data_IF_995702685287
#
_entry.id   IF_995702685287
#
_cell.length_a   1.000
_cell.length_b   1.000
_cell.length_c   1.000
_cell.angle_alpha   90.00
_cell.angle_beta   90.00
_cell.angle_gamma   90.00
#
_symmetry.space_group_name_H-M   'P 1'
#
loop_
_entity.id
_entity.type
_entity.pdbx_description
1 polymer ?
#
# COMPACT_ATOMS: atom_id res chain seq x y z
N UNK A 1 5.67 -30.19 -1.37
CA UNK A 1 7.01 -30.07 -0.25
C UNK A 1 7.69 -31.14 0.30
N UNK A 2 7.35 -32.21 0.90
CA UNK A 2 7.78 -33.33 1.25
C UNK A 2 8.27 -34.33 0.29
N UNK A 3 7.56 -34.50 -1.04
CA UNK A 3 8.07 -35.12 -2.50
C UNK A 3 9.07 -34.07 -2.92
N UNK A 4 9.34 -32.79 -2.74
CA UNK A 4 10.67 -32.26 -3.19
C UNK A 4 11.79 -32.44 -2.60
N UNK A 5 11.51 -32.46 -1.26
CA UNK A 5 12.48 -32.58 -0.41
C UNK A 5 13.24 -33.77 -0.18
N UNK A 6 12.44 -35.08 -0.54
CA UNK A 6 12.63 -36.52 -0.70
C UNK A 6 13.45 -35.93 -1.61
N UNK A 7 13.35 -35.92 -2.80
CA UNK A 7 14.15 -35.44 -4.32
C UNK A 7 15.55 -35.34 -4.23
N UNK A 8 15.17 -34.00 -3.27
CA UNK A 8 16.70 -33.17 -3.57
C UNK A 8 17.81 -33.59 -2.36
N UNK A 9 17.23 -34.43 -1.43
CA UNK A 9 17.75 -35.06 -0.45
C UNK A 9 18.99 -36.37 -1.32
N UNK A 10 18.23 -36.73 -2.20
CA UNK A 10 18.56 -38.18 -3.21
C UNK A 10 19.32 -37.82 -3.80
N UNK A 11 19.29 -36.44 -4.73
CA UNK A 11 19.82 -36.14 -5.40
C UNK A 11 21.17 -35.52 -5.06
N UNK A 12 21.58 -34.60 -3.49
CA UNK A 12 22.67 -34.18 -2.84
C UNK A 12 23.26 -35.27 -2.39
N UNK A 13 22.88 -36.93 -2.12
CA UNK A 13 23.49 -37.70 -2.19
C UNK A 13 23.87 -39.01 -3.30
N UNK A 14 23.89 -38.19 -4.55
CA UNK A 14 24.20 -38.84 -5.98
C UNK A 14 23.31 -39.54 -6.62
N UNK A 15 22.30 -40.11 -6.01
CA UNK A 15 21.08 -41.37 -6.50
C UNK A 15 20.69 -41.08 -7.59
N UNK A 16 19.79 -39.57 -7.70
CA UNK A 16 19.67 -39.10 -8.49
C UNK A 16 20.05 -38.22 -9.21
N UNK A 17 20.14 -37.84 -10.62
CA UNK A 17 20.71 -36.34 -11.40
C UNK A 17 19.75 -35.01 -10.53
N UNK A 18 21.05 -34.08 -10.32
CA UNK A 18 19.77 -31.96 -10.42
C UNK A 18 19.99 -31.92 -11.32
N UNK A 19 18.08 -32.21 -11.34
CA UNK A 19 17.56 -30.83 -12.31
C UNK A 19 17.29 -29.31 -12.18
N UNK A 20 17.06 -28.53 -13.21
CA UNK A 20 16.94 -27.23 -12.73
C UNK A 20 15.99 -26.59 -11.50
N UNK A 21 14.77 -27.15 -11.12
CA UNK A 21 13.91 -27.38 -9.66
C UNK A 21 14.84 -27.92 -8.65
N UNK A 22 15.49 -28.93 -8.81
CA UNK A 22 15.85 -29.34 -7.37
C UNK A 22 17.06 -28.17 -6.91
N UNK A 23 18.19 -27.53 -8.03
CA UNK A 23 18.86 -27.02 -7.96
C UNK A 23 18.12 -25.35 -7.45
N UNK A 24 17.36 -24.56 -7.89
CA UNK A 24 16.99 -24.18 -7.52
C UNK A 24 16.00 -23.92 -5.83
N UNK A 25 15.68 -24.93 -5.28
CA UNK A 25 14.90 -25.04 -4.28
C UNK A 25 16.47 -25.12 -3.25
N UNK A 26 17.33 -25.93 -3.71
CA UNK A 26 18.56 -26.08 -3.01
C UNK A 26 19.15 -24.59 -2.71
N UNK A 27 19.37 -23.81 -3.61
CA UNK A 27 19.67 -22.57 -3.80
C UNK A 27 18.82 -21.56 -3.03
N UNK A 28 17.55 -21.65 -2.79
CA UNK A 28 17.10 -21.22 -2.37
C UNK A 28 16.40 -21.20 -0.71
N UNK A 29 16.98 -22.71 -0.43
CA UNK A 29 16.93 -23.51 1.12
C UNK A 29 18.53 -23.02 1.57
N UNK A 30 19.22 -22.72 0.64
CA UNK A 30 20.68 -21.98 1.56
C UNK A 30 20.56 -20.79 1.80
N UNK A 31 20.30 -20.22 0.56
CA UNK A 31 20.03 -18.72 1.43
C UNK A 31 18.68 -18.79 2.55
N UNK A 32 18.34 -19.38 2.78
CA UNK A 32 16.93 -18.90 3.72
C UNK A 32 16.03 -17.87 2.88
N UNK A 33 15.60 -18.53 1.41
CA UNK A 33 15.06 -17.77 1.12
C UNK A 33 13.65 -19.35 0.91
N UNK A 34 11.96 -18.51 0.79
CA UNK A 34 11.10 -20.15 0.71
C UNK A 34 11.53 -19.93 -1.26
N UNK A 35 11.14 -21.21 -1.53
CA UNK A 35 11.22 -21.78 -2.73
C UNK A 35 10.58 -21.07 -3.79
N UNK A 36 10.65 -20.47 -5.07
CA UNK A 36 9.61 -20.20 -5.82
C UNK A 36 8.67 -21.61 -6.00
N UNK A 37 9.09 -22.57 -6.44
CA UNK A 37 8.18 -23.96 -6.19
C UNK A 37 6.71 -24.32 -5.12
N UNK A 38 7.00 -23.59 -4.13
CA UNK A 38 6.30 -23.78 -2.94
C UNK A 38 5.86 -22.49 -2.83
N UNK A 39 5.98 -21.44 -2.91
CA UNK A 39 5.25 -20.10 -2.80
C UNK A 39 4.08 -20.31 -3.64
N UNK A 40 3.36 -20.99 -4.48
CA UNK A 40 1.97 -21.12 -4.58
C UNK A 40 1.24 -21.86 -3.75
N UNK A 41 1.42 -22.53 -2.87
CA UNK A 41 1.42 -23.45 -1.55
C UNK A 41 1.14 -22.79 -0.22
N UNK A 42 1.44 -21.13 -0.26
CA UNK A 42 1.51 -20.50 0.82
C UNK A 42 0.97 -19.44 0.51
N UNK A 43 0.66 -18.42 1.80
CA UNK A 43 0.14 -17.01 1.46
C UNK A 43 1.98 -16.08 0.48
N UNK A 44 0.78 -15.15 0.21
CA UNK A 44 2.04 -13.87 -0.31
C UNK A 44 2.92 -13.48 0.89
N UNK A 45 3.94 -13.46 0.85
CA UNK A 45 4.52 -13.64 2.68
C UNK A 45 6.25 -12.94 1.66
N UNK A 46 7.11 -12.17 2.25
CA UNK A 46 7.93 -11.53 2.88
C UNK A 46 9.19 -12.30 3.79
N UNK A 47 8.42 -12.96 4.00
CA UNK A 47 9.19 -13.57 5.67
C UNK A 47 10.37 -14.49 5.33
N UNK A 48 11.12 -14.82 5.41
CA UNK A 48 12.22 -15.72 5.53
C UNK A 48 12.13 -16.87 6.14
N UNK A 49 12.88 -17.96 5.42
CA UNK A 49 12.58 -19.52 5.35
C UNK A 49 12.50 -19.60 6.85
N UNK A 50 13.34 -19.55 7.73
CA UNK A 50 12.88 -19.69 9.49
C UNK A 50 11.58 -19.14 10.09
N UNK A 51 11.72 -17.93 9.32
CA UNK A 51 10.21 -16.98 10.04
C UNK A 51 8.79 -17.72 9.28
N UNK A 52 8.83 -18.17 8.01
CA UNK A 52 8.26 -18.52 7.51
C UNK A 52 7.56 -19.59 7.93
N UNK A 53 8.64 -20.84 8.44
CA UNK A 53 8.03 -22.16 9.02
C UNK A 53 7.49 -21.90 10.40
N UNK A 54 7.75 -21.05 11.16
CA UNK A 54 7.66 -20.92 12.10
C UNK A 54 5.99 -20.27 12.17
N UNK A 55 5.48 -19.42 11.68
CA UNK A 55 4.39 -18.84 10.70
C UNK A 55 3.21 -20.16 10.32
N UNK A 56 3.83 -20.55 9.58
CA UNK A 56 3.20 -22.09 8.79
C UNK A 56 2.97 -23.25 10.20
N UNK A 57 3.63 -23.19 11.27
CA UNK A 57 3.29 -24.32 12.15
C UNK A 57 2.12 -23.65 12.98
N UNK A 58 2.38 -22.38 13.47
CA UNK A 58 1.14 -21.83 14.18
C UNK A 58 0.03 -21.67 13.35
N UNK A 59 0.19 -21.55 12.19
CA UNK A 59 -1.29 -22.07 10.45
C UNK A 59 -1.58 -23.33 11.06
N UNK A 60 -1.05 -24.10 10.85
CA UNK A 60 -0.82 -25.66 11.10
C UNK A 60 -1.47 -25.84 12.17
N UNK A 61 -1.19 -25.14 13.68
CA UNK A 61 -1.70 -25.92 14.69
C UNK A 61 -3.21 -24.93 14.94
N UNK A 62 -3.24 -23.62 14.30
CA UNK A 62 -4.63 -22.90 13.98
C UNK A 62 -5.34 -24.32 13.68
N UNK A 63 -5.13 -24.44 12.99
CA UNK A 63 -6.29 -25.21 11.74
C UNK A 63 -6.70 -26.35 12.31
N UNK A 64 -5.43 -26.79 13.30
CA UNK A 64 -5.93 -27.93 13.85
C UNK A 64 -6.92 -28.00 15.10
N UNK A 65 -6.30 -26.52 15.93
CA UNK A 65 -7.23 -26.42 16.82
C UNK A 65 -8.57 -26.61 16.33
N UNK A 66 -9.25 -25.27 15.19
CA UNK A 66 -10.48 -25.01 14.41
C UNK A 66 -11.17 -26.71 14.22
N UNK A 67 -10.50 -27.46 13.87
CA UNK A 67 -11.04 -29.46 13.09
C UNK A 67 -11.76 -29.60 14.53
N UNK A 68 -10.54 -29.33 15.81
CA UNK A 68 -11.50 -29.95 17.05
C UNK A 68 -12.16 -29.23 17.65
N UNK A 69 -12.02 -27.78 18.08
CA UNK A 69 -13.02 -27.38 18.82
C UNK A 69 -14.06 -26.53 18.11
N UNK A 70 -14.02 -26.44 16.81
CA UNK A 70 -15.20 -25.72 15.82
C UNK A 70 -14.21 -24.59 15.39
N UNK A 71 -14.93 -23.51 14.79
CA UNK A 71 -14.82 -22.27 14.26
C UNK A 71 -14.53 -21.78 15.30
N UNK A 72 -13.41 -20.57 14.70
CA UNK A 72 -13.29 -19.11 16.28
C UNK A 72 -14.65 -18.37 15.72
N UNK A 73 -15.08 -17.75 16.95
CA UNK A 73 -16.18 -16.95 17.06
C UNK A 73 -16.45 -15.42 16.29
N UNK A 74 -14.34 -15.22 15.73
CA UNK A 74 -14.30 -14.14 15.67
C UNK A 74 -13.09 -14.35 14.59
N UNK A 75 -13.08 -14.34 13.51
CA UNK A 75 -12.37 -14.66 12.32
C UNK A 75 -11.26 -12.80 11.76
N UNK A 76 -10.52 -13.06 11.28
CA UNK A 76 -9.33 -12.42 10.69
C UNK A 76 -9.11 -12.51 8.89
N UNK A 77 -9.85 -12.14 8.27
CA UNK A 77 -10.15 -13.00 6.99
C UNK A 77 -9.18 -12.79 6.28
N UNK A 78 -8.16 -11.26 6.27
CA UNK A 78 -6.61 -10.98 6.04
C UNK A 78 -5.85 -12.16 6.08
N UNK A 79 -6.18 -12.58 7.51
CA UNK A 79 -5.04 -13.35 7.83
C UNK A 79 -5.04 -15.12 7.43
N UNK A 80 -6.23 -15.33 6.41
CA UNK A 80 -6.37 -16.09 5.56
C UNK A 80 -5.57 -16.46 4.48
N UNK A 81 -5.00 -17.65 4.59
CA UNK A 81 -4.05 -18.19 3.07
C UNK A 81 -4.92 -17.93 1.84
N UNK A 82 -6.17 -18.17 1.99
CA UNK A 82 -7.61 -17.71 0.71
C UNK A 82 -8.73 -18.02 1.63
N UNK A 83 -8.91 -16.28 1.99
CA UNK A 83 -9.90 -16.08 2.45
C UNK A 83 -10.99 -16.79 1.87
N UNK A 84 -11.55 -16.47 0.79
CA UNK A 84 -12.68 -17.14 -0.80
C UNK A 84 -12.78 -18.51 0.04
N UNK A 85 -11.95 -19.24 0.31
CA UNK A 85 -12.66 -20.36 0.81
C UNK A 85 -12.97 -20.65 1.69
N UNK A 86 -12.54 -19.72 2.69
CA UNK A 86 -13.39 -19.57 4.15
C UNK A 86 -14.92 -18.78 3.89
N UNK A 87 -14.90 -18.34 3.35
CA UNK A 87 -16.41 -17.23 2.84
C UNK A 87 -17.20 -18.45 1.76
N UNK A 88 -16.52 -19.45 1.37
CA UNK A 88 -17.34 -20.03 -0.12
C UNK A 88 -17.74 -21.06 0.77
N UNK A 89 -17.04 -22.08 1.53
CA UNK A 89 -17.85 -23.07 2.23
C UNK A 89 -19.09 -22.57 3.18
N UNK A 90 -19.09 -21.54 3.90
CA UNK A 90 -20.71 -20.83 4.45
C UNK A 90 -21.12 -19.90 3.35
N UNK A 91 -21.03 -19.86 2.22
CA UNK A 91 -22.10 -19.39 1.03
C UNK A 91 -22.90 -20.31 0.75
N UNK A 92 -22.23 -21.57 0.84
CA UNK A 92 -23.54 -23.18 1.28
C UNK A 92 -24.25 -23.14 2.54
N UNK A 93 -24.01 -22.34 3.43
CA UNK A 93 -24.58 -22.50 4.95
C UNK A 93 -24.77 -20.72 5.37
N UNK A 94 -25.22 -19.97 4.51
CA UNK A 94 -25.97 -18.51 4.23
C UNK A 94 -25.89 -17.41 5.37
N UNK A 95 -25.60 -18.22 7.01
CA UNK A 95 -25.64 -17.10 8.58
C UNK A 95 -24.56 -17.01 8.67
N UNK A 96 -23.10 -16.86 8.12
CA UNK A 96 -21.98 -15.98 8.72
C UNK A 96 -22.09 -14.72 8.19
N UNK A 97 -22.43 -14.26 6.78
CA UNK A 97 -22.22 -13.00 6.51
C UNK A 97 -23.43 -11.81 7.13
N UNK A 98 -24.59 -12.70 7.77
CA UNK A 98 -25.49 -11.96 8.30
C UNK A 98 -25.73 -11.99 9.68
N UNK A 99 -24.82 -13.09 9.96
CA UNK A 99 -24.11 -12.91 12.01
C UNK A 99 -22.87 -12.24 11.95
N UNK A 100 -22.24 -11.26 11.02
CA UNK A 100 -21.09 -11.01 11.05
C UNK A 100 -20.81 -9.42 11.44
N UNK A 101 -20.69 -8.93 11.94
CA UNK A 101 -20.20 -7.12 12.17
C UNK A 101 -19.81 -7.12 11.11
N UNK A 102 -20.58 -6.07 9.71
CA UNK A 102 -20.03 -5.42 8.77
C UNK A 102 -19.48 -4.32 9.08
N UNK A 103 -17.81 -3.65 9.04
CA UNK A 103 -17.76 -2.72 9.21
C UNK A 103 -17.09 -1.84 7.27
N UNK A 104 -17.68 -1.38 7.02
CA UNK A 104 -17.34 -0.36 5.64
C UNK A 104 -16.89 0.61 5.76
N UNK A 105 -15.19 0.56 5.34
CA UNK A 105 -14.70 1.78 5.13
C UNK A 105 -14.88 2.56 4.06
N UNK A 106 -15.74 2.82 3.56
CA UNK A 106 -16.02 3.83 2.36
C UNK A 106 -15.17 5.36 2.40
N UNK A 107 -14.44 5.26 1.20
CA UNK A 107 -14.02 6.76 0.95
C UNK A 107 -14.75 7.87 1.50
N UNK A 108 -13.95 8.96 2.21
CA UNK A 108 -14.98 9.94 2.43
C UNK A 108 -15.84 10.82 1.03
N UNK A 109 -16.97 10.72 1.20
CA UNK A 109 -18.00 11.22 0.50
C UNK A 109 -17.96 12.52 0.57
N UNK A 110 -17.32 13.51 -0.41
CA UNK A 110 -17.32 14.49 -0.71
C UNK A 110 -16.17 15.38 -0.28
N UNK A 111 -15.68 16.49 -0.87
CA UNK A 111 -14.91 17.38 -1.29
C UNK A 111 -14.21 17.61 0.44
N UNK A 112 -15.10 18.36 1.32
CA UNK A 112 -15.12 18.49 2.74
C UNK A 112 -14.57 17.24 3.60
N UNK A 113 -15.40 16.29 3.62
CA UNK A 113 -14.91 15.80 4.57
C UNK A 113 -13.79 14.85 3.71
N UNK A 114 -13.04 14.63 2.49
CA UNK A 114 -12.09 14.27 1.97
C UNK A 114 -11.14 15.28 2.75
N UNK A 115 -10.65 16.46 2.41
CA UNK A 115 -10.02 17.37 3.00
C UNK A 115 -9.64 16.92 4.82
N UNK A 116 -10.73 17.12 5.72
CA UNK A 116 -11.27 16.98 6.90
C UNK A 116 -10.27 15.43 6.80
N UNK A 117 -10.68 14.31 6.51
CA UNK A 117 -9.40 12.84 6.71
C UNK A 117 -8.48 13.62 6.58
N UNK A 118 -7.85 14.21 5.88
CA UNK A 118 -6.43 14.43 5.61
C UNK A 118 -5.91 15.28 6.10
N UNK A 119 -6.45 16.51 6.67
CA UNK A 119 -5.84 16.84 8.27
C UNK A 119 -6.13 16.12 9.12
N UNK A 120 -7.12 15.41 9.39
CA UNK A 120 -6.81 14.22 10.56
C UNK A 120 -6.09 13.40 10.73
N UNK A 121 -5.93 13.30 9.74
CA UNK A 121 -4.45 12.13 9.67
C UNK A 121 -3.08 12.48 9.85
N UNK A 122 -3.40 14.09 9.74
CA UNK A 122 -2.16 14.81 10.00
C UNK A 122 -1.67 14.98 11.84
N UNK A 123 -0.89 14.40 12.31
CA UNK A 123 -0.43 14.50 13.46
C UNK A 123 0.04 15.89 13.40
N UNK A 124 -0.45 16.77 14.89
CA UNK A 124 -0.23 17.94 15.03
C UNK A 124 1.27 18.57 14.87
N UNK A 125 2.26 17.47 15.05
CA UNK A 125 3.95 17.33 14.90
C UNK A 125 4.35 18.06 13.66
N UNK A 126 3.40 17.21 12.60
CA UNK A 126 3.55 17.55 11.05
C UNK A 126 3.29 18.97 11.05
N UNK A 127 2.33 19.88 11.18
CA UNK A 127 1.67 20.66 11.14
C UNK A 127 3.05 22.42 11.62
N UNK A 128 3.73 21.85 12.84
CA UNK A 128 4.32 22.85 13.43
C UNK A 128 5.78 22.43 13.12
N UNK A 129 6.31 21.50 12.41
CA UNK A 129 7.50 21.38 11.75
C UNK A 129 8.42 22.36 11.53
N UNK A 130 7.77 23.18 10.68
CA UNK A 130 8.33 24.50 9.82
C UNK A 130 7.68 25.40 10.59
N UNK A 131 8.29 26.36 10.88
CA UNK A 131 8.35 27.79 11.50
C UNK A 131 7.78 29.02 10.70
N UNK A 132 7.92 28.36 8.69
CA UNK A 132 7.55 29.41 7.91
C UNK A 132 6.18 29.80 7.71
N UNK A 133 6.01 31.17 7.66
CA UNK A 133 4.56 31.76 7.95
C UNK A 133 3.14 31.03 6.71
N UNK A 134 4.09 30.52 5.67
CA UNK A 134 2.81 30.74 4.73
C UNK A 134 3.37 28.67 4.38
N UNK A 135 4.17 27.94 5.62
CA UNK A 135 4.03 26.62 5.35
C UNK A 135 2.12 26.05 5.64
N UNK A 136 1.16 26.41 6.78
CA UNK A 136 0.10 26.01 7.11
C UNK A 136 -0.85 26.22 5.54
N UNK A 137 -0.20 27.41 5.38
CA UNK A 137 -1.03 27.94 3.68
C UNK A 137 -1.12 27.06 2.63
N UNK A 138 0.46 26.32 2.48
CA UNK A 138 0.92 25.75 1.54
C UNK A 138 0.21 24.19 1.59
N UNK A 139 0.05 24.07 2.92
CA UNK A 139 -0.40 22.75 3.46
C UNK A 139 -1.97 22.33 3.11
N UNK A 140 -2.41 23.21 3.50
CA UNK A 140 -3.83 23.53 3.29
C UNK A 140 -4.57 23.26 1.56
N UNK A 141 -3.61 24.00 0.54
CA UNK A 141 -3.87 24.12 -0.47
C UNK A 141 -3.07 22.41 -1.42
N UNK A 142 -2.37 22.15 -0.87
CA UNK A 142 -1.91 21.12 -1.17
C UNK A 142 -3.04 20.01 -0.90
N UNK A 143 -3.02 19.62 0.11
CA UNK A 143 -4.45 18.97 0.75
C UNK A 143 -5.84 19.62 -0.02
N UNK A 144 -6.00 20.40 -0.68
CA UNK A 144 -7.37 20.97 -1.23
C UNK A 144 -7.16 20.29 -2.80
N UNK A 145 -5.73 20.76 -3.23
CA UNK A 145 -5.53 19.89 -4.43
C UNK A 145 -5.38 17.99 -4.15
N UNK A 146 -4.94 17.65 -3.88
CA UNK A 146 -5.03 16.15 -3.04
C UNK A 146 -6.73 15.76 -3.07
N UNK A 147 -6.95 16.20 -1.93
CA UNK A 147 -8.85 15.76 -2.04
C UNK A 147 -9.49 16.01 -3.78
N UNK A 148 -9.32 17.08 -4.57
CA UNK A 148 -9.61 17.34 -5.84
C UNK A 148 -9.30 15.71 -6.55
N UNK A 149 -8.24 15.30 -6.64
CA UNK A 149 -7.72 14.51 -7.49
C UNK A 149 -8.09 13.20 -6.96
N UNK A 150 -8.53 13.03 -6.06
CA UNK A 150 -9.25 11.64 -5.48
C UNK A 150 -10.27 11.80 -5.90
N UNK A 151 -11.32 13.17 -5.35
CA UNK A 151 -12.89 13.14 -5.62
C UNK A 151 -13.27 13.26 -7.45
N UNK A 152 -12.39 13.66 -7.72
CA UNK A 152 -12.28 12.97 -9.63
C UNK A 152 -12.77 12.17 -9.99
N UNK A 153 -12.47 10.86 -9.49
CA UNK A 153 -12.49 9.58 -9.32
C UNK A 153 -14.08 9.27 -9.68
N UNK A 154 -14.64 9.56 -9.03
CA UNK A 154 -16.44 9.46 -9.09
C UNK A 154 -17.34 9.85 -9.94
N UNK A 155 -16.30 10.83 -10.83
CA UNK A 155 -17.06 11.06 -12.04
C UNK A 155 -16.64 10.19 -13.52
N UNK A 156 -16.09 9.06 -12.86
CA UNK A 156 -15.38 8.19 -14.16
C UNK A 156 -14.54 8.68 -15.26
N UNK A 157 -15.04 8.55 -16.66
CA UNK A 157 -14.16 9.20 -17.71
C UNK A 157 -14.75 10.47 -17.69
N UNK A 158 -15.53 11.71 -17.05
CA UNK A 158 -15.51 12.58 -16.87
C UNK A 158 -14.26 13.44 -16.07
N UNK A 159 -14.16 12.41 -14.98
CA UNK A 159 -13.06 13.06 -13.86
C UNK A 159 -11.52 12.56 -14.55
N UNK A 160 -11.04 11.61 -15.23
CA UNK A 160 -10.56 10.73 -15.18
C UNK A 160 -10.36 9.81 -16.76
N UNK A 161 -9.66 10.14 -17.73
CA UNK A 161 -9.88 9.17 -18.82
C UNK A 161 -9.34 7.57 -18.17
N UNK A 162 -8.23 8.02 -17.60
CA UNK A 162 -7.60 6.45 -16.72
C UNK A 162 -7.95 6.65 -15.21
N UNK A 163 -8.72 5.79 -14.43
CA UNK A 163 -8.46 5.97 -12.64
C UNK A 163 -7.14 5.04 -12.36
N UNK A 164 -6.42 6.49 -11.84
CA UNK A 164 -4.95 6.13 -11.27
C UNK A 164 -5.53 6.16 -9.82
N UNK A 165 -4.56 6.10 -8.65
CA UNK A 165 -4.50 5.71 -7.77
C UNK A 165 -3.97 6.63 -6.89
N UNK A 166 -4.16 7.58 -5.92
CA UNK A 166 -3.50 8.83 -5.21
C UNK A 166 -3.52 8.61 -3.96
N UNK A 167 -2.35 8.08 -3.37
CA UNK A 167 -2.33 7.70 -1.69
C UNK A 167 -2.05 8.22 -0.82
N UNK A 168 -2.51 7.95 0.21
CA UNK A 168 -1.98 9.16 2.09
C UNK A 168 -0.25 9.68 1.38
N UNK A 169 0.52 8.02 0.88
CA UNK A 169 2.41 8.25 0.47
C UNK A 169 2.89 9.47 -0.15
N UNK A 170 1.80 9.53 -1.26
CA UNK A 170 2.00 10.56 -2.20
C UNK A 170 1.76 12.27 -1.73
N UNK A 171 0.65 12.42 -0.94
CA UNK A 171 0.54 13.89 -0.29
C UNK A 171 1.63 13.61 1.19
N UNK A 172 2.14 12.74 1.75
CA UNK A 172 3.52 12.81 3.04
C UNK A 172 4.68 13.18 2.71
N UNK A 173 4.46 12.73 1.32
CA UNK A 173 6.24 12.88 -0.12
C UNK A 173 5.66 14.62 -0.15
N UNK A 174 5.22 15.26 -0.78
CA UNK A 174 4.79 16.80 -0.96
C UNK A 174 4.74 17.38 0.01
N UNK A 175 4.22 17.28 1.13
CA UNK A 175 4.48 17.63 2.35
C UNK A 175 6.04 18.25 2.96
N UNK A 176 6.98 16.58 2.79
CA UNK A 176 8.36 16.56 3.33
C UNK A 176 8.94 17.73 2.39
N UNK A 177 8.45 17.79 0.78
CA UNK A 177 9.16 18.44 -0.25
C UNK A 177 9.32 19.97 0.35
N UNK A 178 7.45 20.42 0.45
CA UNK A 178 7.14 22.17 1.29
C UNK A 178 8.30 22.43 1.79
N UNK A 179 8.04 21.22 3.08
CA UNK A 179 8.80 21.72 4.49
C UNK A 179 10.57 21.97 4.31
N UNK A 180 11.20 21.05 3.49
CA UNK A 180 12.84 20.83 2.81
C UNK A 180 12.68 22.14 2.59
N UNK A 181 12.45 22.76 1.50
CA UNK A 181 12.11 23.88 0.85
C UNK A 181 12.14 25.41 1.42
N UNK A 182 11.05 25.15 2.31
CA UNK A 182 10.86 26.41 3.23
C UNK A 182 11.73 26.44 4.53
N UNK A 183 11.91 25.14 4.85
CA UNK A 183 13.50 25.89 6.02
C UNK A 183 14.19 25.64 5.45
N UNK A 184 14.82 25.49 4.29
CA UNK A 184 15.82 26.08 3.40
C UNK A 184 15.69 27.28 3.55
N UNK A 185 15.26 27.77 3.06
CA UNK A 185 14.91 29.43 2.61
C UNK A 185 15.06 29.88 4.29
N UNK A 186 14.55 29.60 5.50
CA UNK A 186 14.48 30.17 6.21
C UNK A 186 16.24 30.27 7.31
N UNK A 187 17.10 28.89 7.10
CA UNK A 187 18.18 28.82 7.36
C UNK A 187 19.04 29.83 6.19
N UNK A 188 18.69 30.31 5.11
CA UNK A 188 19.57 31.06 3.96
C UNK A 188 19.12 32.52 4.51
N UNK A 189 18.56 32.83 5.40
CA UNK A 189 17.66 34.45 5.12
C UNK A 189 17.64 34.85 4.37
N UNK A 190 17.59 34.26 3.28
CA UNK A 190 17.03 34.46 2.21
C UNK A 190 15.57 35.39 1.55
N UNK A 191 15.03 36.03 1.22
CA UNK A 191 13.55 36.93 1.26
C UNK A 191 12.74 36.09 1.80
N UNK A 192 12.33 35.81 2.77
CA UNK A 192 11.15 34.78 3.40
C UNK A 192 9.76 34.34 2.27
N UNK A 193 9.45 35.40 1.69
CA UNK A 193 8.00 36.04 0.99
C UNK A 193 8.53 35.27 -0.06
N UNK A 194 9.82 34.82 -0.85
CA UNK A 194 9.89 34.58 -2.20
C UNK A 194 9.71 32.68 -2.15
N UNK A 195 8.98 32.47 -2.57
CA UNK A 195 8.51 31.05 -2.78
C UNK A 195 8.72 30.70 -4.07
N UNK A 196 9.85 29.72 -4.16
CA UNK A 196 9.94 28.64 -5.68
C UNK A 196 8.81 28.09 -5.93
N UNK A 197 7.66 28.81 -6.83
CA UNK A 197 6.58 28.37 -6.96
C UNK A 197 6.98 27.42 -8.31
N UNK A 198 7.61 28.09 -9.24
CA UNK A 198 8.18 27.49 -10.57
C UNK A 198 8.77 25.44 -10.00
N UNK A 199 9.59 25.64 -9.42
CA UNK A 199 10.21 24.29 -8.72
C UNK A 199 9.34 23.30 -7.97
N UNK A 200 8.38 23.96 -6.94
CA UNK A 200 7.28 23.28 -5.95
C UNK A 200 6.13 23.17 -7.10
N UNK A 201 5.33 23.60 -8.34
CA UNK A 201 4.85 22.99 -9.21
C UNK A 201 5.13 21.99 -10.34
N UNK A 202 6.47 22.11 -10.27
CA UNK A 202 7.44 20.56 -10.75
C UNK A 202 7.05 20.12 -10.20
N UNK A 203 7.88 19.83 -9.02
CA UNK A 203 8.09 18.63 -8.11
C UNK A 203 6.73 17.90 -7.91
N UNK A 204 5.63 18.53 -7.09
CA UNK A 204 4.30 18.29 -7.42
C UNK A 204 3.24 17.88 -8.50
N UNK A 205 3.63 18.49 -9.52
CA UNK A 205 2.78 18.45 -10.50
C UNK A 205 2.82 17.52 -11.18
N UNK A 206 4.18 17.46 -11.79
CA UNK A 206 4.97 16.81 -13.04
C UNK A 206 5.25 15.68 -12.03
N UNK A 207 6.13 15.77 -11.42
CA UNK A 207 7.15 14.39 -10.77
C UNK A 207 6.38 13.71 -10.18
N UNK A 208 5.35 14.30 -8.48
CA UNK A 208 4.62 13.12 -7.91
C UNK A 208 3.72 12.92 -8.67
N UNK A 209 2.41 13.88 -8.66
CA UNK A 209 1.46 13.23 -9.27
C UNK A 209 1.45 12.70 -10.59
N UNK A 210 1.83 13.81 -11.17
CA UNK A 210 2.26 13.41 -13.03
C UNK A 210 3.20 12.48 -13.00
N UNK A 211 3.87 11.79 -12.22
CA UNK A 211 4.60 11.00 -12.41
C UNK A 211 3.86 9.68 -12.58
N UNK A 212 2.47 9.49 -11.89
CA UNK A 212 1.73 8.23 -12.12
C UNK A 212 0.56 8.67 -13.16
N UNK A 213 0.63 9.58 -14.35
CA UNK A 213 -0.28 10.17 -14.81
C UNK A 213 0.22 9.52 -16.55
N UNK A 214 -0.37 8.62 -17.29
CA UNK A 214 0.24 8.03 -18.14
C UNK A 214 -0.67 8.53 -19.54
N UNK A 215 -1.80 9.42 -19.39
CA UNK A 215 -2.53 9.71 -20.36
C UNK A 215 -2.27 11.30 -20.31
N UNK A 216 -2.02 11.78 -21.75
CA UNK A 216 -1.51 13.30 -21.88
C UNK A 216 -2.34 14.28 -21.71
N UNK A 217 -3.84 13.66 -22.09
CA UNK A 217 -5.28 14.54 -21.30
C UNK A 217 -5.38 14.67 -20.10
N UNK A 218 -5.12 13.82 -19.21
CA UNK A 218 -5.18 13.85 -17.94
C UNK A 218 -4.24 14.42 -17.27
N UNK A 219 -2.99 14.31 -17.74
CA UNK A 219 -1.58 14.79 -17.36
C UNK A 219 -1.51 16.52 -17.37
N UNK A 220 -2.58 17.09 -19.01
CA UNK A 220 -2.96 18.70 -18.36
C UNK A 220 -3.94 18.79 -17.50
N UNK A 221 -4.61 17.68 -16.94
CA UNK A 221 -5.84 18.29 -16.20
C UNK A 221 -4.66 18.47 -14.82
N UNK A 222 -4.23 17.31 -14.61
CA UNK A 222 -2.78 17.50 -13.03
C UNK A 222 -2.46 18.84 -13.63
N UNK A 223 -1.56 19.48 -14.24
CA UNK A 223 -0.90 20.61 -14.60
C UNK A 223 -1.74 21.61 -14.07
N UNK A 224 -3.30 21.61 -14.94
CA UNK A 224 -3.58 23.02 -14.72
C UNK A 224 -4.59 23.01 -13.29
N UNK A 225 -4.59 22.46 -12.77
CA UNK A 225 -5.17 22.06 -11.12
C UNK A 225 -3.79 23.07 -10.67
N UNK A 226 -2.48 22.08 -10.65
CA UNK A 226 -1.03 22.91 -10.29
C UNK A 226 -1.31 23.84 -10.05
N UNK A 227 -1.07 24.80 -11.57
CA UNK A 227 -0.73 25.58 -12.01
C UNK A 227 -2.25 27.17 -11.24
N UNK A 228 -3.43 26.30 -11.22
CA UNK A 228 -4.47 27.23 -10.58
C UNK A 228 -4.28 27.38 -9.12
N UNK A 229 -3.59 26.62 -8.42
CA UNK A 229 -3.67 26.28 -6.86
C UNK A 229 -2.77 27.02 -5.83
N UNK A 230 -1.48 26.56 -6.57
CA UNK A 230 -0.18 26.46 -6.38
C UNK A 230 0.41 27.78 -7.38
#
# INVERSE_FOLDING_TARGET
>A
MKLTLALLRRALAGEIGMDAILDSISTSLFNGQLPEEWRPLAPATCKKLGAWMQHFDRRNEQYVSWIQSGDPVVMWLSGLHIPESYITAPIQTACILQKSLKVVTEPPNGLKLNIKNTYFKMRSDVLETCAHPKYKDLIYVLAFFHAVVQERRKYDKIGWNISYDYSECDFTVCVQIIDTYLSRLLDKNEDIMRIPWETLKYLIGQVMYGGRVIDSYDRRTVQTYMDEYL
#
